data_IF_027918771138
#
_entry.id   IF_027918771138
#
_cell.length_a   1.000
_cell.length_b   1.000
_cell.length_c   1.000
_cell.angle_alpha   90.00
_cell.angle_beta   90.00
_cell.angle_gamma   90.00
#
_symmetry.space_group_name_H-M   'P 1'
#
loop_
_entity.id
_entity.type
_entity.pdbx_description
1 polymer ?
#
# COMPACT_ATOMS: atom_id res chain seq x y z
N UNK A 1 16.47 8.89 -0.18
CA UNK A 1 15.96 10.20 -0.19
C UNK A 1 16.99 10.66 -1.13
N UNK A 2 18.14 10.67 -1.90
CA UNK A 2 18.33 11.44 -2.79
C UNK A 2 17.36 11.69 -4.45
N UNK A 3 17.09 10.17 -4.24
CA UNK A 3 15.79 10.54 -5.70
C UNK A 3 14.17 11.40 -5.29
N UNK A 4 13.91 11.59 -4.43
CA UNK A 4 12.64 12.56 -4.03
C UNK A 4 13.31 13.62 -3.65
N UNK A 5 14.13 14.02 -4.16
CA UNK A 5 14.60 15.52 -3.78
C UNK A 5 14.63 16.08 -4.93
N UNK A 6 15.05 15.66 -5.98
CA UNK A 6 15.26 15.74 -7.38
C UNK A 6 14.00 15.80 -8.46
N UNK A 7 12.85 15.71 -7.98
CA UNK A 7 11.54 15.92 -8.10
C UNK A 7 11.23 17.45 -7.90
N UNK A 8 11.54 17.70 -6.35
CA UNK A 8 11.28 18.67 -6.00
C UNK A 8 11.68 20.08 -6.19
N UNK A 9 13.10 19.88 -6.97
CA UNK A 9 14.27 20.72 -7.02
C UNK A 9 14.16 20.76 -9.04
N UNK A 10 13.23 20.36 -9.60
CA UNK A 10 12.89 20.35 -11.14
C UNK A 10 11.78 21.39 -11.07
N UNK A 11 11.57 22.05 -12.39
CA UNK A 11 10.48 23.09 -12.72
C UNK A 11 9.56 23.17 -11.96
N UNK A 12 8.87 21.47 -12.16
CA UNK A 12 7.63 21.50 -11.32
C UNK A 12 7.31 21.68 -9.81
N UNK A 13 8.35 21.37 -8.98
CA UNK A 13 8.54 22.29 -7.83
C UNK A 13 9.14 23.58 -7.95
N UNK A 14 9.09 24.21 -8.62
CA UNK A 14 9.47 25.25 -8.58
C UNK A 14 7.95 26.17 -9.03
N UNK A 15 7.85 25.79 -9.43
CA UNK A 15 5.75 26.40 -10.09
C UNK A 15 4.94 25.91 -8.74
N UNK A 16 5.07 25.22 -8.47
CA UNK A 16 4.05 24.80 -7.21
C UNK A 16 4.91 26.15 -5.68
N UNK A 17 5.98 26.16 -5.75
CA UNK A 17 6.59 26.77 -4.60
C UNK A 17 5.54 27.68 -5.21
N UNK A 18 6.16 29.10 -6.04
CA UNK A 18 5.66 29.66 -6.75
C UNK A 18 3.91 29.98 -6.06
N UNK A 19 3.53 29.05 -6.60
CA UNK A 19 2.18 29.44 -6.28
C UNK A 19 1.97 29.57 -5.01
N UNK A 20 2.75 28.35 -3.79
CA UNK A 20 2.63 28.39 -2.46
C UNK A 20 2.47 29.61 -1.39
N UNK A 21 4.05 30.43 -2.20
CA UNK A 21 4.32 31.79 -2.15
C UNK A 21 3.20 32.95 -2.13
N UNK A 22 2.42 32.71 -3.28
CA UNK A 22 1.18 33.82 -3.81
C UNK A 22 0.01 33.41 -3.27
N UNK A 23 -0.43 32.36 -2.51
CA UNK A 23 -1.63 31.77 -2.39
C UNK A 23 -2.17 32.08 -1.20
N UNK A 24 -3.47 32.75 -1.40
CA UNK A 24 -4.17 33.09 0.02
C UNK A 24 -4.94 31.90 0.61
N UNK A 25 -4.62 31.04 0.02
CA UNK A 25 -6.02 29.90 0.27
C UNK A 25 -5.22 28.77 1.45
N UNK A 26 -3.57 29.23 1.53
CA UNK A 26 -2.96 28.10 2.31
C UNK A 26 -1.51 28.75 2.77
N UNK A 27 -2.00 28.59 4.28
CA UNK A 27 -0.66 29.52 4.88
C UNK A 27 0.03 27.71 5.10
N UNK A 28 1.15 27.96 5.34
CA UNK A 28 2.49 26.91 5.53
C UNK A 28 2.73 27.17 6.95
N UNK A 29 2.73 25.98 8.03
CA UNK A 29 2.66 25.90 9.19
C UNK A 29 3.83 25.64 9.55
N UNK A 30 4.85 24.76 9.16
CA UNK A 30 6.42 24.42 8.97
C UNK A 30 7.04 23.55 7.39
N UNK A 31 8.38 23.73 7.38
CA UNK A 31 8.69 23.07 6.84
C UNK A 31 8.48 21.48 5.90
N UNK A 32 8.09 21.01 7.25
CA UNK A 32 7.64 19.70 7.12
C UNK A 32 6.02 18.97 6.37
N UNK A 33 5.34 20.43 6.61
CA UNK A 33 4.34 20.83 5.83
C UNK A 33 4.57 21.04 4.30
N UNK A 34 5.31 22.26 4.04
CA UNK A 34 5.57 22.67 2.69
C UNK A 34 6.28 21.33 2.00
N UNK A 35 7.33 20.71 2.41
CA UNK A 35 8.14 19.47 1.81
C UNK A 35 6.84 18.11 1.64
N UNK A 36 6.22 18.51 2.50
CA UNK A 36 4.90 16.81 2.39
C UNK A 36 4.31 17.51 0.90
N UNK A 37 3.24 18.55 1.06
CA UNK A 37 2.47 19.01 0.11
C UNK A 37 2.92 18.91 -1.41
N UNK A 38 4.37 19.34 -1.41
CA UNK A 38 5.59 19.83 -2.76
C UNK A 38 5.45 18.51 -3.31
N UNK A 39 5.99 17.64 -2.75
CA UNK A 39 6.52 16.09 -2.59
C UNK A 39 4.64 15.22 -3.27
N UNK A 40 4.10 15.57 -2.58
CA UNK A 40 2.50 14.96 -3.22
C UNK A 40 2.00 16.01 -4.12
N UNK A 41 1.98 16.83 -4.64
CA UNK A 41 1.77 17.60 -5.73
C UNK A 41 2.75 17.46 -6.98
N UNK A 42 3.95 17.27 -6.88
CA UNK A 42 4.89 16.53 -7.47
C UNK A 42 4.57 15.84 -8.55
N UNK A 43 4.63 14.83 -7.23
CA UNK A 43 4.09 12.95 -7.92
C UNK A 43 3.16 13.00 -8.48
N UNK A 44 2.14 13.83 -7.63
CA UNK A 44 0.43 13.42 -8.68
C UNK A 44 0.80 13.95 -9.98
N UNK A 45 1.41 14.76 -10.21
CA UNK A 45 1.05 15.66 -11.39
C UNK A 45 1.82 14.59 -11.97
N UNK A 46 2.92 13.81 -11.94
CA UNK A 46 3.62 13.57 -12.80
C UNK A 46 3.27 12.12 -12.74
N UNK A 47 2.41 11.50 -11.88
CA UNK A 47 1.78 10.20 -12.56
C UNK A 47 0.39 10.29 -13.13
N UNK A 48 -0.34 11.40 -13.36
CA UNK A 48 -1.35 11.41 -13.92
C UNK A 48 -1.17 11.53 -15.44
N UNK A 49 -0.77 11.99 -16.15
CA UNK A 49 -0.23 11.93 -17.55
C UNK A 49 -0.23 9.90 -17.67
N UNK A 50 0.51 9.63 -16.73
CA UNK A 50 1.21 8.18 -16.81
C UNK A 50 -0.35 6.84 -16.67
N UNK A 51 -1.06 7.37 -15.34
CA UNK A 51 -2.42 6.67 -15.08
C UNK A 51 -3.35 6.93 -16.44
N UNK A 52 -3.61 8.23 -17.24
CA UNK A 52 -3.97 8.34 -18.46
C UNK A 52 -3.75 7.48 -19.61
N UNK A 53 -2.37 7.64 -20.07
CA UNK A 53 -2.02 6.72 -20.55
C UNK A 53 -2.37 4.94 -20.56
N UNK A 54 -2.38 4.60 -19.50
CA UNK A 54 -2.71 3.33 -18.93
C UNK A 54 -4.09 3.21 -19.02
N UNK A 55 -5.11 3.89 -19.29
CA UNK A 55 -6.50 4.44 -18.97
C UNK A 55 -6.64 4.03 -20.65
N UNK A 56 -5.99 4.67 -21.37
CA UNK A 56 -5.83 4.68 -23.04
C UNK A 56 -5.93 3.40 -23.45
N UNK A 57 -4.54 2.90 -22.39
CA UNK A 57 -4.52 1.10 -23.35
C UNK A 57 -4.99 0.27 -22.87
N UNK A 58 -5.69 0.16 -21.29
CA UNK A 58 -7.06 -0.80 -21.27
C UNK A 58 -8.14 -0.74 -22.28
N UNK A 59 -8.36 0.80 -22.49
CA UNK A 59 -10.04 0.95 -23.12
C UNK A 59 -9.59 0.30 -25.18
N UNK A 60 -8.21 0.73 -25.84
CA UNK A 60 -7.79 0.15 -27.02
C UNK A 60 -7.45 -1.31 -26.74
N UNK A 61 -7.52 -1.85 -26.01
CA UNK A 61 -7.25 -3.34 -25.62
C UNK A 61 -8.29 -4.30 -25.50
N UNK A 62 -9.70 -3.63 -24.71
CA UNK A 62 -10.83 -4.00 -24.22
C UNK A 62 -11.46 -3.96 -26.12
N UNK A 63 -11.48 -2.36 -26.42
CA UNK A 63 -11.87 -2.83 -28.27
C UNK A 63 -11.32 -3.63 -29.29
N UNK A 64 -10.40 -4.04 -29.28
CA UNK A 64 -9.83 -5.21 -29.78
C UNK A 64 -9.92 -6.26 -29.20
N UNK A 65 -10.60 -6.72 -28.07
CA UNK A 65 -10.65 -7.89 -27.61
C UNK A 65 -12.35 -7.88 -28.21
N UNK A 66 -12.94 -6.77 -28.12
CA UNK A 66 -14.30 -7.18 -28.68
C UNK A 66 -14.32 -7.14 -30.12
N UNK A 67 -13.65 -6.41 -31.05
CA UNK A 67 -13.48 -6.57 -32.27
C UNK A 67 -13.14 -8.25 -32.65
N UNK A 68 -12.63 -8.54 -32.12
CA UNK A 68 -11.91 -9.99 -32.23
C UNK A 68 -13.26 -10.87 -31.67
N UNK A 69 -13.73 -10.65 -30.41
CA UNK A 69 -15.43 -11.15 -30.64
C UNK A 69 -16.07 -11.50 -31.74
N UNK A 70 -16.63 -10.43 -32.25
CA UNK A 70 -17.78 -9.98 -33.25
C UNK A 70 -17.01 -10.30 -34.78
N UNK A 71 -16.39 -10.56 -34.82
CA UNK A 71 -15.36 -10.86 -36.30
C UNK A 71 -14.92 -12.64 -36.26
N UNK A 72 -14.90 -13.03 -35.20
CA UNK A 72 -14.99 -14.81 -35.07
C UNK A 72 -16.02 -15.38 -35.81
N UNK A 73 -15.70 -15.82 -36.78
CA UNK A 73 -16.81 -16.67 -37.23
C UNK A 73 -17.01 -18.26 -37.09
N UNK A 74 -15.97 -18.89 -36.39
CA UNK A 74 -15.77 -19.97 -35.77
C UNK A 74 -15.35 -20.25 -34.34
N UNK A 75 -15.33 -19.70 -33.60
CA UNK A 75 -15.62 -19.88 -31.93
C UNK A 75 -16.38 -21.03 -31.44
N UNK A 76 -15.53 -21.86 -30.36
CA UNK A 76 -15.89 -22.66 -29.38
C UNK A 76 -16.44 -21.78 -28.58
N UNK A 77 -17.69 -22.47 -27.34
CA UNK A 77 -18.40 -22.08 -26.30
C UNK A 77 -17.18 -21.56 -25.40
N UNK A 78 -16.27 -22.39 -25.29
CA UNK A 78 -15.23 -22.22 -24.40
C UNK A 78 -14.68 -20.77 -24.91
N UNK A 79 -13.88 -20.97 -26.35
CA UNK A 79 -13.10 -19.72 -26.63
C UNK A 79 -14.10 -18.28 -26.43
N UNK A 80 -15.46 -18.07 -26.37
CA UNK A 80 -16.18 -16.96 -26.35
C UNK A 80 -16.76 -16.74 -25.18
N UNK A 81 -16.47 -17.97 -24.39
CA UNK A 81 -16.43 -17.16 -22.70
C UNK A 81 -15.35 -16.81 -22.19
N UNK A 82 -14.07 -17.19 -22.52
CA UNK A 82 -13.00 -16.97 -22.30
C UNK A 82 -12.62 -15.44 -22.82
N UNK A 83 -13.01 -14.93 -23.92
CA UNK A 83 -13.27 -13.38 -24.30
C UNK A 83 -13.97 -12.60 -23.73
N UNK A 84 -15.30 -13.07 -23.26
CA UNK A 84 -15.96 -12.21 -22.34
C UNK A 84 -15.30 -11.81 -20.64
N UNK A 85 -14.94 -13.22 -20.50
CA UNK A 85 -14.12 -12.79 -19.14
C UNK A 85 -12.67 -11.87 -19.06
N UNK A 86 -12.33 -11.80 -20.33
CA UNK A 86 -11.27 -10.91 -20.55
C UNK A 86 -11.87 -9.05 -20.80
N UNK A 87 -12.71 -9.34 -21.64
CA UNK A 87 -13.48 -7.89 -21.68
C UNK A 87 -14.31 -7.15 -19.91
N UNK A 88 -14.71 -8.75 -19.49
CA UNK A 88 -15.08 -7.91 -17.65
C UNK A 88 -13.98 -7.62 -16.75
N UNK A 89 -12.67 -8.26 -17.20
CA UNK A 89 -11.47 -8.13 -16.84
C UNK A 89 -10.68 -6.50 -16.74
N UNK A 90 -10.41 -6.49 -17.84
CA UNK A 90 -10.00 -5.16 -18.76
C UNK A 90 -11.36 -3.57 -18.29
N UNK A 91 -12.51 -4.19 -18.21
CA UNK A 91 -13.58 -2.91 -17.65
C UNK A 91 -13.30 -2.83 -15.90
N UNK A 92 -12.91 -3.64 -15.21
CA UNK A 92 -12.81 -3.50 -14.10
C UNK A 92 -11.25 -2.79 -13.69
N UNK A 93 -10.52 -3.15 -15.08
CA UNK A 93 -9.42 -2.46 -14.61
C UNK A 93 -8.99 -0.87 -14.90
N UNK A 94 -9.89 -0.70 -16.32
CA UNK A 94 -10.80 0.67 -17.09
C UNK A 94 -11.29 1.75 -14.95
N UNK A 95 -11.83 1.09 -14.69
CA UNK A 95 -12.61 1.76 -13.01
C UNK A 95 -11.21 1.75 -12.42
N UNK A 96 -10.53 1.27 -11.91
CA UNK A 96 -9.31 0.84 -11.94
C UNK A 96 -8.38 2.05 -11.73
N UNK A 97 -8.43 2.44 -13.00
CA UNK A 97 -7.10 3.42 -13.70
C UNK A 97 -8.20 4.65 -13.72
N UNK A 98 -9.46 5.09 -13.83
CA UNK A 98 -10.47 6.23 -14.13
C UNK A 98 -10.48 6.56 -12.17
N UNK A 99 -10.75 5.71 -10.97
CA UNK A 99 -10.06 6.01 -9.56
C UNK A 99 -8.75 6.26 -9.58
N UNK A 100 -7.53 5.64 -9.89
CA UNK A 100 -6.61 5.99 -9.46
C UNK A 100 -6.15 8.02 -10.36
N UNK A 101 -6.93 8.30 -11.26
CA UNK A 101 -7.26 9.67 -11.82
C UNK A 101 -7.82 10.34 -10.69
N UNK A 102 -8.81 9.74 -10.00
CA UNK A 102 -9.56 10.62 -8.98
C UNK A 102 -8.93 10.81 -7.61
N UNK A 103 -8.41 9.95 -7.08
CA UNK A 103 -7.79 9.85 -6.41
C UNK A 103 -6.47 11.20 -6.01
N UNK A 104 -5.62 10.87 -7.21
CA UNK A 104 -4.69 11.91 -7.60
C UNK A 104 -5.32 13.26 -7.78
N UNK A 105 -6.27 13.57 -8.65
CA UNK A 105 -6.62 14.59 -8.98
C UNK A 105 -7.14 15.17 -7.26
N UNK A 106 -8.03 14.47 -6.50
CA UNK A 106 -7.88 14.89 -4.99
C UNK A 106 -7.11 15.34 -4.22
N UNK A 107 -5.58 14.84 -4.40
CA UNK A 107 -4.75 15.07 -3.75
C UNK A 107 -4.28 16.07 -3.97
N UNK A 108 -4.19 16.22 -5.13
CA UNK A 108 -4.03 17.92 -5.84
C UNK A 108 -4.61 18.89 -5.07
N UNK A 109 -5.98 18.86 -5.51
CA UNK A 109 -7.05 19.95 -4.84
C UNK A 109 -7.06 19.79 -3.56
N UNK A 110 -7.06 18.97 -2.86
CA UNK A 110 -6.34 18.99 -1.03
C UNK A 110 -5.36 19.77 -0.79
N UNK A 111 -4.21 19.49 -1.55
CA UNK A 111 -3.06 19.98 -1.16
C UNK A 111 -3.15 21.39 -1.30
N UNK A 112 -3.27 21.96 -2.55
CA UNK A 112 -3.43 23.18 -2.93
C UNK A 112 -4.29 24.15 -2.32
N UNK A 113 -5.53 23.42 -1.56
CA UNK A 113 -6.42 24.31 -1.13
C UNK A 113 -6.42 24.59 0.19
N UNK A 114 -6.10 23.76 0.77
CA UNK A 114 -6.31 23.32 2.32
C UNK A 114 -5.00 23.65 3.69
N UNK A 115 -5.47 24.76 4.25
CA UNK A 115 -4.55 24.84 4.99
C UNK A 115 -4.62 23.40 6.07
N UNK A 116 -3.86 23.16 7.13
CA UNK A 116 -3.58 22.64 7.62
C UNK A 116 -4.60 22.65 8.94
N UNK A 117 -5.94 21.62 9.69
CA UNK A 117 -6.73 21.69 9.95
C UNK A 117 -6.98 20.69 10.88
N UNK A 118 -8.11 20.41 11.62
CA UNK A 118 -8.98 19.37 11.25
C UNK A 118 -9.48 18.10 10.27
N UNK A 119 -9.80 18.90 9.33
CA UNK A 119 -9.94 18.63 7.96
C UNK A 119 -8.90 17.90 7.66
N UNK A 120 -7.61 17.95 7.75
CA UNK A 120 -6.67 16.87 7.77
C UNK A 120 -6.40 15.56 8.34
N UNK A 121 -6.93 15.69 9.64
CA UNK A 121 -7.21 14.13 10.07
C UNK A 121 -8.36 13.57 8.67
N UNK A 122 -9.77 14.18 8.98
CA UNK A 122 -10.70 13.61 7.86
C UNK A 122 -10.12 13.05 6.44
N UNK A 123 -9.42 14.09 5.88
CA UNK A 123 -9.06 13.28 4.34
C UNK A 123 -7.58 12.72 4.49
N UNK A 124 -7.54 12.73 5.74
CA UNK A 124 -6.42 11.36 5.78
C UNK A 124 -7.05 10.32 5.63
N UNK A 125 -7.59 10.46 7.00
CA UNK A 125 -8.80 8.92 7.45
C UNK A 125 -9.04 8.56 6.02
N UNK A 126 -9.61 9.17 5.02
CA UNK A 126 -10.05 8.62 4.01
C UNK A 126 -9.78 7.90 3.09
N UNK A 127 -8.39 8.95 2.91
CA UNK A 127 -7.10 8.46 1.80
C UNK A 127 -6.69 7.19 2.28
N UNK A 128 -6.11 7.05 3.48
CA UNK A 128 -6.00 6.11 4.02
C UNK A 128 -7.00 4.52 4.05
N UNK A 129 -7.64 4.98 4.51
CA UNK A 129 -9.16 3.44 4.03
C UNK A 129 -9.22 2.94 2.33
N UNK A 130 -9.20 4.29 1.96
CA UNK A 130 -8.92 3.77 0.03
C UNK A 130 -8.09 3.11 -0.01
N UNK A 131 -6.90 3.61 0.17
CA UNK A 131 -5.67 2.62 0.12
C UNK A 131 -5.32 1.63 0.42
N UNK A 132 -5.73 1.57 1.71
CA UNK A 132 -5.64 0.19 2.24
C UNK A 132 -6.63 -1.11 1.61
N UNK A 133 -7.97 -0.14 1.34
CA UNK A 133 -8.53 -1.55 0.75
C UNK A 133 -8.51 -1.38 -0.94
N UNK A 134 -7.39 -0.88 -1.28
CA UNK A 134 -6.99 -0.79 -2.66
C UNK A 134 -5.87 -2.00 -2.51
N UNK A 135 -5.14 -1.75 -1.68
CA UNK A 135 -3.96 -2.86 -0.84
C UNK A 135 -4.56 -4.19 -0.57
N UNK A 136 -5.78 -4.46 -0.24
CA UNK A 136 -6.31 -5.55 0.00
C UNK A 136 -6.63 -6.22 -1.18
N UNK A 137 -7.36 -5.25 -2.34
CA UNK A 137 -7.83 -5.73 -3.19
C UNK A 137 -6.54 -6.44 -4.03
N UNK A 138 -5.42 -5.50 -4.31
CA UNK A 138 -4.37 -5.90 -4.99
C UNK A 138 -3.44 -7.60 -4.23
N UNK A 139 -3.47 -7.73 -3.04
CA UNK A 139 -2.99 -8.94 -2.93
C UNK A 139 -3.81 -10.12 -2.30
N UNK A 140 -5.07 -9.54 -2.98
CA UNK A 140 -6.04 -10.77 -2.94
C UNK A 140 -6.98 -11.19 -4.18
N UNK A 141 -5.69 -10.32 -5.14
CA UNK A 141 -5.96 -10.71 -6.68
C UNK A 141 -6.28 -11.68 -7.07
N UNK A 142 -5.72 -13.04 -6.59
CA UNK A 142 -5.89 -14.66 -6.86
C UNK A 142 -7.21 -15.21 -6.30
N UNK A 143 -7.75 -14.39 -5.54
CA UNK A 143 -9.29 -14.62 -4.89
C UNK A 143 -10.41 -13.87 -5.75
N UNK A 144 -9.70 -12.93 -6.01
CA UNK A 144 -10.94 -12.21 -7.22
C UNK A 144 -11.11 -12.77 -8.29
N UNK A 145 -9.80 -13.00 -8.83
CA UNK A 145 -9.23 -13.65 -10.08
C UNK A 145 -10.62 -14.91 -10.17
N UNK A 146 -10.76 -15.68 -8.92
CA UNK A 146 -11.38 -16.79 -9.10
C UNK A 146 -13.13 -16.61 -8.88
N UNK A 147 -12.93 -15.85 -7.94
CA UNK A 147 -14.85 -14.96 -7.57
C UNK A 147 -15.51 -14.48 -9.09
N UNK A 148 -14.43 -13.70 -9.79
CA UNK A 148 -14.83 -13.40 -11.19
C UNK A 148 -14.96 -14.42 -12.07
N UNK A 149 -14.64 -15.79 -11.83
CA UNK A 149 -14.99 -16.46 -12.49
C UNK A 149 -14.17 -17.19 -13.54
N UNK A 150 -12.55 -16.73 -13.18
CA UNK A 150 -11.31 -16.62 -14.10
C UNK A 150 -10.61 -18.18 -14.16
N UNK A 151 -10.56 -18.76 -12.57
CA UNK A 151 -9.88 -19.41 -12.63
C UNK A 151 -10.89 -20.83 -12.13
N UNK A 152 -11.92 -21.03 -11.34
CA UNK A 152 -12.51 -22.01 -11.02
C UNK A 152 -12.63 -22.82 -12.28
N UNK A 153 -13.14 -22.51 -13.55
CA UNK A 153 -13.28 -22.93 -14.92
C UNK A 153 -12.50 -23.08 -15.86
N UNK A 154 -11.05 -23.52 -15.36
CA UNK A 154 -10.20 -24.27 -15.93
C UNK A 154 -10.08 -25.42 -15.15
N UNK A 155 -10.74 -26.66 -15.55
CA UNK A 155 -10.37 -27.87 -15.27
C UNK A 155 -9.21 -29.19 -15.23
N UNK A 156 -8.00 -28.29 -16.32
CA UNK A 156 -6.80 -28.77 -16.24
C UNK A 156 -5.98 -27.77 -16.66
N UNK A 157 -4.59 -28.06 -15.94
CA UNK A 157 -3.04 -27.33 -16.06
C UNK A 157 -2.83 -26.73 -17.68
N UNK A 158 -3.66 -27.96 -18.75
CA UNK A 158 -3.21 -27.77 -19.95
C UNK A 158 -4.38 -26.69 -20.42
N UNK A 159 -5.42 -26.31 -19.98
CA UNK A 159 -6.16 -25.49 -20.47
C UNK A 159 -5.98 -24.12 -20.48
N UNK A 160 -5.31 -24.11 -18.70
CA UNK A 160 -4.70 -22.35 -18.18
C UNK A 160 -3.78 -22.60 -19.51
N UNK A 161 -2.37 -23.60 -20.05
CA UNK A 161 -1.40 -22.87 -20.75
C UNK A 161 -1.78 -22.64 -22.00
N UNK A 162 -3.15 -23.60 -22.68
CA UNK A 162 -4.04 -22.55 -24.25
C UNK A 162 -4.51 -21.45 -23.45
N UNK A 163 -5.14 -20.82 -22.61
CA UNK A 163 -5.47 -19.63 -22.06
C UNK A 163 -4.48 -18.82 -21.98
N UNK A 164 -3.23 -19.19 -21.52
CA UNK A 164 -2.02 -18.10 -21.39
C UNK A 164 -1.09 -18.26 -22.65
N UNK A 165 -1.10 -18.67 -23.79
CA UNK A 165 -0.67 -18.85 -25.11
C UNK A 165 -1.55 -17.85 -26.06
N UNK A 166 -3.25 -18.34 -25.97
CA UNK A 166 -3.79 -17.51 -26.62
C UNK A 166 -4.31 -16.30 -26.58
N UNK A 167 -4.41 -15.94 -25.17
CA UNK A 167 -4.92 -14.80 -23.96
C UNK A 167 -4.38 -14.01 -23.41
N UNK A 168 -2.25 -14.22 -23.61
CA UNK A 168 -1.59 -13.29 -22.85
C UNK A 168 -1.62 -11.73 -22.35
N UNK A 169 -2.33 -10.99 -23.62
CA UNK A 169 -2.90 -9.63 -23.22
C UNK A 169 -3.30 -9.07 -21.95
N UNK A 170 -4.02 -9.77 -21.23
CA UNK A 170 -4.39 -9.80 -19.92
C UNK A 170 -3.64 -9.94 -18.63
N UNK A 171 -2.38 -10.73 -19.04
CA UNK A 171 -1.61 -11.32 -18.18
C UNK A 171 -0.92 -9.86 -18.11
N UNK A 172 -0.37 -9.15 -19.20
CA UNK A 172 0.13 -7.88 -19.29
C UNK A 172 -0.53 -6.69 -18.64
N UNK A 173 -1.63 -6.80 -18.52
CA UNK A 173 -2.95 -5.91 -18.36
C UNK A 173 -2.67 -5.95 -16.41
N UNK A 174 -2.62 -7.33 -16.12
CA UNK A 174 -2.55 -7.28 -14.83
C UNK A 174 -1.30 -6.90 -14.24
N UNK A 175 -0.30 -7.10 -15.00
CA UNK A 175 1.00 -6.61 -14.57
C UNK A 175 0.96 -4.99 -14.46
N UNK A 176 0.53 -4.42 -15.25
CA UNK A 176 0.53 -2.68 -15.73
C UNK A 176 -0.49 -2.45 -14.41
N UNK A 177 -1.47 -2.89 -14.45
CA UNK A 177 -2.00 -2.76 -12.77
C UNK A 177 -1.86 -2.85 -11.68
N UNK A 178 -1.03 -4.03 -11.10
CA UNK A 178 0.01 -4.07 -9.92
C UNK A 178 0.37 -2.80 -9.90
N UNK A 179 1.68 -2.51 -11.19
CA UNK A 179 2.44 -1.39 -11.19
C UNK A 179 1.60 0.12 -10.95
N UNK A 180 0.67 0.15 -11.50
CA UNK A 180 -0.11 1.53 -11.83
C UNK A 180 -0.38 1.61 -9.87
N UNK A 181 -0.37 0.88 -9.01
CA UNK A 181 -1.07 1.85 -7.51
C UNK A 181 0.65 1.93 -7.02
N UNK A 182 1.73 1.75 -7.88
CA UNK A 182 2.91 2.46 -6.96
C UNK A 182 2.85 3.83 -6.79
N UNK A 183 2.81 5.09 -7.71
CA UNK A 183 2.71 6.16 -7.19
C UNK A 183 2.00 6.43 -6.00
N UNK A 184 0.46 5.67 -5.73
CA UNK A 184 -0.30 5.59 -4.20
C UNK A 184 0.39 5.61 -3.39
N UNK A 185 1.20 4.25 -3.47
CA UNK A 185 2.21 4.22 -1.69
C UNK A 185 2.99 5.39 -1.59
N UNK A 186 3.91 5.79 -2.85
CA UNK A 186 4.68 7.29 -2.18
C UNK A 186 3.69 8.31 -1.95
N UNK A 187 2.66 8.80 -2.76
CA UNK A 187 2.15 9.66 -1.74
C UNK A 187 1.35 9.28 -0.72
N UNK A 188 0.63 8.23 -0.08
CA UNK A 188 -0.07 7.70 1.18
C UNK A 188 1.13 7.89 2.33
N UNK A 189 2.82 7.91 2.17
CA UNK A 189 3.71 7.87 3.09
C UNK A 189 4.02 10.30 3.34
N UNK A 190 3.66 10.48 1.98
CA UNK A 190 3.48 11.94 2.48
C UNK A 190 2.21 12.52 2.83
N UNK A 191 0.89 11.99 2.53
CA UNK A 191 0.20 12.32 3.05
C UNK A 191 0.16 11.89 4.71
N UNK A 192 0.45 10.91 4.91
CA UNK A 192 0.92 10.34 6.41
C UNK A 192 1.79 11.35 6.88
N UNK A 193 2.42 12.09 6.17
CA UNK A 193 3.87 12.88 7.27
C UNK A 193 3.08 14.60 7.36
N UNK A 194 2.25 14.68 6.43
CA UNK A 194 1.19 15.68 6.60
C UNK A 194 0.32 15.87 7.70
N UNK A 195 -0.42 14.95 7.78
CA UNK A 195 -0.79 14.50 9.04
C UNK A 195 -0.38 14.68 10.51
N UNK A 196 0.90 14.07 10.75
CA UNK A 196 1.91 13.88 11.81
C UNK A 196 1.90 15.45 11.66
N UNK A 197 2.70 16.19 10.73
CA UNK A 197 2.64 17.82 11.57
C UNK A 197 1.50 18.21 11.75
N UNK A 198 0.47 18.26 11.25
CA UNK A 198 -1.09 18.97 11.91
C UNK A 198 -1.19 18.25 13.54
N UNK A 199 -0.82 16.83 13.58
CA UNK A 199 -0.71 16.43 15.09
C UNK A 199 0.15 17.58 15.94
N UNK A 200 1.34 17.26 15.32
CA UNK A 200 2.79 18.55 15.81
C UNK A 200 1.98 19.86 16.43
N UNK A 201 1.86 20.42 15.09
CA UNK A 201 0.96 21.70 15.46
C UNK A 201 -0.28 21.95 16.31
N UNK A 202 -1.11 21.06 16.44
CA UNK A 202 -2.37 20.66 17.07
C UNK A 202 -1.95 20.98 18.78
N UNK A 203 -0.99 19.89 18.67
CA UNK A 203 -0.21 20.10 20.23
C UNK A 203 0.09 20.81 21.09
N UNK A 204 1.03 21.90 20.22
CA UNK A 204 1.43 23.06 20.29
C UNK A 204 0.69 23.83 20.81
N UNK A 205 -0.43 24.09 20.02
CA UNK A 205 -1.62 25.15 20.32
C UNK A 205 -2.23 24.90 21.62
N UNK A 206 -2.49 23.35 21.84
CA UNK A 206 -3.26 23.56 22.96
C UNK A 206 -2.72 23.45 24.78
N UNK A 207 -1.03 23.15 24.57
CA UNK A 207 0.01 23.64 25.44
C UNK A 207 0.30 25.04 26.07
N UNK A 208 -0.45 25.65 24.94
CA UNK A 208 -0.08 27.42 25.49
C UNK A 208 1.28 27.84 26.18
N UNK A 209 2.53 27.09 26.24
CA UNK A 209 4.07 27.38 26.97
C UNK A 209 4.54 27.98 25.42
N UNK A 210 5.09 28.98 26.01
CA UNK A 210 5.72 30.36 24.70
C UNK A 210 6.80 29.39 24.69
N UNK A 211 7.46 28.89 25.59
CA UNK A 211 9.08 28.74 26.01
C UNK A 211 9.53 27.54 25.32
N UNK A 212 10.75 27.69 24.35
CA UNK A 212 11.17 27.17 23.61
C UNK A 212 11.68 25.59 23.51
N UNK A 213 11.14 25.00 24.30
CA UNK A 213 11.28 23.39 24.17
C UNK A 213 10.16 22.54 25.02
N UNK A 214 9.28 22.02 24.14
CA UNK A 214 9.08 21.09 24.37
C UNK A 214 9.31 19.79 24.50
N UNK A 215 9.47 18.77 25.61
CA UNK A 215 9.95 17.68 25.36
C UNK A 215 8.99 16.37 25.09
N UNK A 216 8.95 15.91 23.56
CA UNK A 216 7.96 15.34 23.35
C UNK A 216 8.29 13.59 24.27
N UNK A 217 6.79 13.32 24.75
CA UNK A 217 7.33 12.41 25.56
C UNK A 217 7.03 10.99 25.43
N UNK A 218 6.55 11.01 23.60
CA UNK A 218 6.73 9.67 22.87
C UNK A 218 6.98 10.27 21.25
N UNK A 219 8.16 10.09 20.93
CA UNK A 219 8.27 9.82 19.27
C UNK A 219 7.96 8.26 19.37
N UNK A 220 7.66 7.78 18.56
CA UNK A 220 7.85 6.15 18.15
C UNK A 220 9.05 5.59 17.65
N UNK A 221 9.75 5.07 18.36
CA UNK A 221 10.95 5.17 18.46
C UNK A 221 11.12 3.84 16.83
N UNK A 222 12.50 3.76 16.47
CA UNK A 222 12.74 3.49 14.75
C UNK A 222 12.58 1.87 15.07
N UNK A 223 12.39 0.84 16.28
CA UNK A 223 12.41 -0.34 16.59
C UNK A 223 10.99 -0.32 16.54
N UNK A 224 9.79 0.13 16.76
CA UNK A 224 8.90 -0.07 16.99
C UNK A 224 8.48 0.18 15.53
N UNK A 225 8.58 1.35 14.85
CA UNK A 225 8.47 0.91 12.96
C UNK A 225 8.49 0.07 12.53
N UNK A 226 10.09 -0.26 12.60
CA UNK A 226 10.74 -2.01 12.19
C UNK A 226 9.65 -2.80 12.57
N UNK A 227 9.05 -3.40 13.70
CA UNK A 227 8.39 -4.50 14.34
C UNK A 227 6.63 -4.31 13.63
N UNK A 228 6.45 -3.05 13.49
CA UNK A 228 5.36 -3.16 12.51
C UNK A 228 5.62 -3.03 11.14
N UNK A 229 6.55 -2.78 10.53
CA UNK A 229 6.66 -3.32 8.80
C UNK A 229 7.02 -4.64 8.76
N UNK A 230 7.55 -5.37 10.29
CA UNK A 230 7.20 -6.71 9.72
C UNK A 230 6.10 -7.75 10.23
N UNK A 231 5.22 -6.57 10.66
CA UNK A 231 4.00 -7.41 11.15
C UNK A 231 3.04 -7.36 9.85
N UNK A 232 3.20 -6.01 8.65
CA UNK A 232 2.63 -6.08 7.68
C UNK A 232 2.92 -6.78 6.99
N UNK A 233 4.32 -7.78 7.13
CA UNK A 233 5.16 -8.10 5.93
C UNK A 233 4.80 -9.66 5.91
N UNK A 234 4.79 -10.20 7.13
CA UNK A 234 4.02 -11.60 8.07
C UNK A 234 2.48 -11.71 7.70
N UNK A 235 1.46 -10.39 7.58
CA UNK A 235 0.48 -10.39 7.34
C UNK A 235 0.18 -10.34 5.45
N UNK A 236 1.17 -10.33 4.91
CA UNK A 236 0.79 -10.24 3.49
C UNK A 236 1.51 -11.74 2.86
N UNK A 237 2.66 -12.28 3.68
CA UNK A 237 2.88 -13.64 3.56
C UNK A 237 1.73 -14.69 3.80
N UNK A 238 0.74 -14.43 5.15
CA UNK A 238 -0.12 -15.27 5.20
C UNK A 238 -1.04 -15.10 3.95
N UNK A 239 -1.48 -13.71 3.69
CA UNK A 239 -2.47 -13.96 2.18
C UNK A 239 -1.91 -14.50 1.11
N UNK A 240 -0.29 -14.61 1.06
CA UNK A 240 0.38 -14.88 -0.07
C UNK A 240 0.50 -16.53 -0.33
N UNK A 241 0.35 -17.21 1.30
CA UNK A 241 0.47 -18.39 1.34
C UNK A 241 -1.36 -18.58 1.60
N UNK A 242 -1.94 -18.25 2.12
CA UNK A 242 -3.46 -18.52 1.49
C UNK A 242 -3.72 -18.78 -0.29
N UNK A 243 -3.16 -17.86 -0.93
CA UNK A 243 -4.07 -17.86 -2.68
C UNK A 243 -2.71 -18.69 -2.83
N UNK A 244 -1.45 -19.77 -2.67
CA UNK A 244 -0.84 -20.71 -2.89
C UNK A 244 -2.07 -21.94 -2.74
N UNK A 245 -2.56 -22.31 -1.37
CA UNK A 245 -3.02 -23.24 -0.90
C UNK A 245 -4.52 -23.04 -2.57
N UNK A 246 -4.64 -22.34 -2.32
CA UNK A 246 -6.22 -21.63 -3.32
C UNK A 246 -5.77 -22.30 -4.71
N UNK A 247 -4.86 -21.65 -5.10
CA UNK A 247 -4.59 -22.18 -6.47
C UNK A 247 -4.37 -23.61 -6.27
N UNK A 248 -3.68 -24.53 -5.35
CA UNK A 248 -3.63 -25.80 -5.59
C UNK A 248 -4.83 -26.34 -5.14
N UNK A 249 -5.85 -25.69 -4.57
CA UNK A 249 -7.45 -26.39 -4.79
C UNK A 249 -8.23 -26.22 -6.14
N UNK A 250 -8.05 -25.47 -6.86
CA UNK A 250 -7.98 -25.36 -8.17
C UNK A 250 -7.52 -26.41 -9.16
N UNK A 251 -6.49 -26.72 -9.14
CA UNK A 251 -5.50 -27.40 -10.18
C UNK A 251 -5.74 -28.82 -9.84
N UNK A 252 -5.39 -29.26 -8.75
CA UNK A 252 -4.70 -30.25 -7.87
C UNK A 252 -6.30 -30.42 -7.38
N UNK A 253 -7.23 -30.08 -7.11
CA UNK A 253 -8.32 -30.49 -6.03
C UNK A 253 -8.30 -30.78 -4.99
N UNK A 254 -7.48 -30.38 -4.10
CA UNK A 254 -6.71 -30.47 -3.01
C UNK A 254 -8.01 -30.12 -1.47
N UNK A 255 -7.52 -30.51 -0.15
CA UNK A 255 -8.87 -30.60 0.72
C UNK A 255 -8.72 -29.23 1.31
N UNK A 256 -7.90 -28.21 1.20
CA UNK A 256 -7.49 -27.11 1.77
C UNK A 256 -8.61 -26.17 2.21
N UNK A 257 -10.12 -26.72 1.74
CA UNK A 257 -10.81 -25.74 1.39
C UNK A 257 -11.45 -25.28 3.02
N UNK A 258 -11.37 -25.28 3.90
CA UNK A 258 -11.23 -24.26 5.11
C UNK A 258 -10.47 -23.43 5.67
N UNK A 259 -8.94 -24.21 5.71
CA UNK A 259 -7.66 -23.74 6.04
C UNK A 259 -7.55 -22.34 5.11
N UNK A 260 -6.92 -22.56 3.85
CA UNK A 260 -6.92 -21.20 3.30
C UNK A 260 -7.70 -20.14 3.22
N UNK A 261 -9.08 -20.32 4.21
CA UNK A 261 -10.16 -18.70 4.29
C UNK A 261 -9.37 -18.37 5.60
N UNK A 262 -9.29 -19.22 6.81
CA UNK A 262 -8.70 -19.20 7.88
C UNK A 262 -7.46 -17.93 7.77
N UNK A 263 -6.67 -18.87 7.13
CA UNK A 263 -5.37 -18.02 6.94
C UNK A 263 -5.40 -16.32 6.38
N UNK A 264 -6.07 -16.59 4.79
CA UNK A 264 -6.21 -15.03 4.27
C UNK A 264 -7.25 -14.30 5.60
N UNK A 265 -8.16 -14.93 6.29
CA UNK A 265 -8.99 -13.74 7.22
C UNK A 265 -8.07 -13.08 8.48
N UNK A 266 -7.52 -13.92 8.98
CA UNK A 266 -6.37 -13.85 9.62
C UNK A 266 -5.29 -12.74 9.28
N UNK A 267 -5.02 -12.86 8.22
CA UNK A 267 -4.12 -11.95 7.43
C UNK A 267 -4.67 -10.70 7.06
N UNK A 268 -5.79 -10.73 7.02
CA UNK A 268 -6.86 -9.28 6.90
C UNK A 268 -6.70 -8.37 8.14
N UNK A 269 -7.37 -9.40 9.22
CA UNK A 269 -7.47 -8.81 10.36
C UNK A 269 -6.22 -8.09 11.19
N UNK A 270 -4.86 -8.92 10.87
CA UNK A 270 -3.07 -8.70 11.06
C UNK A 270 -2.70 -7.32 10.49
N UNK A 271 -3.44 -7.33 9.06
CA UNK A 271 -2.33 -6.61 8.22
C UNK A 271 -3.54 -4.88 8.67
N UNK A 272 -4.97 -5.19 9.00
CA UNK A 272 -5.55 -3.92 9.00
C UNK A 272 -4.95 -3.25 10.43
N UNK A 273 -5.31 -3.98 11.51
CA UNK A 273 -4.57 -3.92 13.16
C UNK A 273 -3.43 -3.42 13.41
N UNK A 274 -2.37 -3.86 12.41
CA UNK A 274 -1.11 -3.24 12.23
C UNK A 274 -1.61 -1.26 12.29
N UNK A 275 -2.22 -0.82 11.32
CA UNK A 275 -2.47 0.41 10.79
C UNK A 275 -3.21 1.20 12.00
N UNK A 276 -4.32 0.46 12.70
CA UNK A 276 -4.69 1.03 13.75
C UNK A 276 -4.77 0.75 14.86
N UNK A 277 -3.39 0.08 15.66
CA UNK A 277 -2.89 -0.32 16.80
C UNK A 277 -1.98 0.85 17.36
N UNK A 278 -2.34 1.44 18.44
CA UNK A 278 -1.20 2.22 18.67
C UNK A 278 0.04 2.04 19.58
N UNK A 279 0.72 2.62 19.03
CA UNK A 279 2.32 2.14 19.85
C UNK A 279 2.54 2.51 21.64
N UNK A 280 2.17 1.26 22.03
CA UNK A 280 2.10 1.93 23.52
C UNK A 280 2.12 0.24 24.34
N UNK A 281 2.55 0.11 25.59
CA UNK A 281 2.43 -1.46 26.23
C UNK A 281 1.46 -1.91 25.74
N UNK A 282 0.55 -1.81 25.35
CA UNK A 282 -0.66 -2.28 25.22
C UNK A 282 -0.90 -3.12 24.10
N UNK A 283 0.01 -2.56 23.28
CA UNK A 283 -0.10 -3.23 21.69
C UNK A 283 0.45 -4.68 21.97
N UNK A 284 1.52 -4.56 22.87
CA UNK A 284 2.49 -5.83 22.69
C UNK A 284 1.71 -7.26 22.85
N UNK A 285 0.00 -6.80 23.40
CA UNK A 285 -0.88 -8.09 23.40
C UNK A 285 -1.25 -8.13 21.59
N UNK A 286 -0.99 -7.31 20.90
CA UNK A 286 -1.33 -7.48 19.80
C UNK A 286 -0.33 -8.86 18.86
N UNK A 287 0.76 -7.82 18.92
CA UNK A 287 1.92 -8.73 18.78
C UNK A 287 2.36 -10.51 18.86
N UNK A 288 1.97 -10.46 20.51
CA UNK A 288 2.40 -11.93 20.86
C UNK A 288 0.96 -13.11 20.58
N UNK A 289 -0.29 -12.19 20.89
CA UNK A 289 -1.33 -12.82 20.39
C UNK A 289 -1.43 -13.20 18.81
N UNK A 290 -0.86 -12.32 17.84
CA UNK A 290 -0.63 -13.18 16.16
C UNK A 290 0.03 -14.08 16.64
N UNK A 291 1.39 -13.65 17.43
CA UNK A 291 2.53 -15.27 17.19
C UNK A 291 1.98 -15.98 17.91
N UNK A 292 1.07 -16.65 18.56
CA UNK A 292 0.57 -17.60 19.42
C UNK A 292 -0.43 -18.11 18.13
N UNK A 293 -1.19 -17.44 17.82
CA UNK A 293 -2.05 -17.67 16.28
C UNK A 293 -1.26 -18.29 15.45
N UNK A 294 -0.01 -17.77 14.81
CA UNK A 294 0.65 -18.61 13.61
C UNK A 294 1.61 -19.43 13.92
N UNK A 295 1.90 -19.19 15.32
CA UNK A 295 2.63 -20.60 15.91
C UNK A 295 1.88 -21.57 16.48
N UNK A 296 0.53 -21.59 16.38
CA UNK A 296 -0.17 -22.89 16.38
C UNK A 296 -1.10 -23.16 14.98
N UNK A 297 -0.88 -22.17 13.66
CA UNK A 297 -1.04 -22.87 13.02
C UNK A 297 0.24 -23.34 12.00
N UNK A 298 1.41 -23.05 12.04
CA UNK A 298 2.59 -23.38 11.65
C UNK A 298 2.68 -24.91 12.50
N UNK A 299 2.36 -25.45 13.40
CA UNK A 299 2.54 -26.82 14.29
C UNK A 299 1.41 -27.61 14.03
N UNK A 300 0.15 -27.08 13.38
CA UNK A 300 -0.78 -27.77 12.72
C UNK A 300 -0.18 -27.79 11.74
N UNK A 301 0.16 -27.39 10.62
CA UNK A 301 1.02 -28.10 9.57
C UNK A 301 2.25 -28.56 9.55
N UNK A 302 2.92 -28.52 10.71
CA UNK A 302 3.74 -29.71 11.13
C UNK A 302 3.38 -30.57 10.84
N UNK A 303 2.11 -31.12 12.26
CA UNK A 303 1.21 -32.10 12.37
C UNK A 303 1.00 -32.97 11.07
N UNK A 304 -0.04 -31.61 10.42
CA UNK A 304 -0.74 -32.19 8.69
C UNK A 304 1.01 -32.92 7.84
N UNK A 305 2.11 -32.40 7.48
CA UNK A 305 3.14 -33.00 6.54
C UNK A 305 3.05 -34.10 7.19
N UNK A 306 3.51 -34.31 8.80
CA UNK A 306 4.37 -35.37 9.53
C UNK A 306 3.74 -36.83 9.66
N UNK A 307 1.77 -36.87 9.49
CA UNK A 307 1.34 -37.47 9.66
C UNK A 307 0.30 -38.19 8.40
N UNK A 308 0.69 -37.12 7.46
CA UNK A 308 -0.96 -37.33 6.26
C UNK A 308 0.05 -37.20 4.88
N UNK A 309 0.99 -36.57 5.29
CA UNK A 309 1.66 -36.02 3.77
C UNK A 309 2.82 -37.06 2.54
N UNK A 310 2.76 -38.01 3.84
CA UNK A 310 4.04 -39.09 3.10
C UNK A 310 2.68 -39.99 2.26
N UNK A 311 1.46 -40.33 2.79
CA UNK A 311 0.24 -41.36 2.52
C UNK A 311 0.52 -40.41 0.55
N UNK A 312 -0.54 -41.84 -0.31
CA UNK A 312 -0.76 -41.56 -1.51
C UNK A 312 -1.65 -40.18 -2.17
N UNK A 313 -1.39 -39.91 -3.05
CA UNK A 313 -2.47 -38.64 -2.92
C UNK A 313 -2.58 -37.31 -2.81
N UNK A 314 -2.09 -37.49 -0.90
CA UNK A 314 -1.67 -36.60 -0.07
C UNK A 314 -0.53 -35.43 0.15
N UNK A 315 0.30 -35.90 -1.11
CA UNK A 315 1.91 -34.89 -0.99
C UNK A 315 1.76 -33.43 -0.83
N UNK A 316 0.37 -33.00 -1.65
CA UNK A 316 0.30 -31.45 -1.62
C UNK A 316 0.27 -30.74 0.19
N UNK A 317 0.05 -31.71 0.82
CA UNK A 317 0.21 -31.19 2.44
C UNK A 317 1.50 -30.90 2.60
N UNK A 318 3.08 -31.27 1.91
CA UNK A 318 4.03 -30.38 2.44
C UNK A 318 3.75 -29.56 2.18
N UNK A 319 3.07 -27.82 1.03
CA UNK A 319 2.87 -27.17 1.07
C UNK A 319 2.63 -25.95 2.31
N UNK A 320 1.99 -27.23 3.51
CA UNK A 320 2.31 -26.30 5.10
C UNK A 320 3.69 -25.73 5.01
N UNK A 321 4.60 -26.23 4.85
CA UNK A 321 6.02 -25.75 5.16
C UNK A 321 5.84 -24.17 4.83
N UNK A 322 5.31 -23.58 4.03
CA UNK A 322 5.08 -22.57 3.53
C UNK A 322 4.73 -21.46 4.94
N UNK A 323 4.11 -21.77 5.68
CA UNK A 323 3.55 -21.43 7.05
C UNK A 323 5.08 -21.09 7.98
N UNK A 324 6.08 -21.31 7.70
CA UNK A 324 7.11 -21.04 8.27
C UNK A 324 7.57 -19.53 8.01
N UNK A 325 7.09 -19.09 6.97
CA UNK A 325 7.43 -17.56 6.79
C UNK A 325 6.75 -16.67 7.50
N UNK A 326 5.32 -16.69 7.51
CA UNK A 326 4.78 -15.68 8.23
C UNK A 326 4.61 -16.10 9.55
N UNK A 327 5.22 -16.75 10.04
CA UNK A 327 5.18 -17.66 11.67
C UNK A 327 7.12 -16.94 11.59
N UNK A 328 7.67 -17.12 11.21
CA UNK A 328 9.20 -16.52 11.62
C UNK A 328 8.92 -14.85 11.65
N UNK A 329 8.58 -14.07 10.63
CA UNK A 329 8.39 -12.68 10.54
C UNK A 329 7.88 -12.25 11.82
N UNK A 330 6.48 -12.95 11.85
CA UNK A 330 5.77 -12.49 13.21
C UNK A 330 6.69 -12.70 14.49
N UNK A 331 7.42 -13.84 14.94
CA UNK A 331 8.32 -13.67 16.15
C UNK A 331 9.05 -12.59 15.87
N UNK A 332 10.21 -12.48 14.83
CA UNK A 332 10.94 -11.11 14.65
C UNK A 332 10.06 -10.05 15.40
N UNK A 333 9.04 -9.81 14.74
CA UNK A 333 7.89 -8.63 14.94
C UNK A 333 7.96 -7.96 16.31
N UNK A 334 7.63 -9.78 16.79
CA UNK A 334 7.02 -9.59 19.12
C UNK A 334 8.79 -9.36 19.58
N UNK A 335 9.09 -10.16 19.08
CA UNK A 335 10.92 -9.87 19.73
C UNK A 335 11.10 -8.81 19.21
N UNK A 336 11.46 -8.13 18.49
CA UNK A 336 11.71 -6.37 18.43
C UNK A 336 11.22 -5.52 19.27
N UNK A 337 9.54 -5.60 18.91
CA UNK A 337 8.92 -4.95 19.54
C UNK A 337 8.79 -4.83 21.02
N UNK A 338 9.05 -5.78 21.59
CA UNK A 338 9.29 -6.32 23.31
C UNK A 338 10.37 -5.87 23.74
N UNK A 339 11.78 -6.01 23.12
CA UNK A 339 12.98 -5.00 23.15
C UNK A 339 12.63 -3.89 23.23
N UNK A 340 12.22 -3.27 21.81
CA UNK A 340 12.55 -1.65 21.79
C UNK A 340 11.36 -0.88 23.35
N UNK A 341 10.11 -1.68 23.40
CA UNK A 341 9.76 -1.08 24.94
C UNK A 341 10.55 -1.30 26.22
N UNK A 342 11.61 -2.52 25.82
CA UNK A 342 12.53 -2.63 27.39
C UNK A 342 13.50 -1.62 27.32
N UNK A 343 14.04 -1.24 25.85
CA UNK A 343 14.65 -0.44 25.69
C UNK A 343 14.59 1.24 25.69
N UNK A 344 13.37 1.56 26.30
CA UNK A 344 12.92 2.57 25.96
C UNK A 344 13.79 3.67 27.27
N UNK A 345 14.30 4.20 26.52
CA UNK A 345 15.33 6.02 27.15
C UNK A 345 13.88 6.65 26.62
N UNK A 346 13.50 8.02 27.43
CA UNK A 346 12.75 8.82 27.01
C UNK A 346 13.67 9.62 26.09
N UNK A 347 13.07 9.60 24.42
CA UNK A 347 13.34 10.42 23.47
C UNK A 347 12.86 11.36 23.58
N UNK A 348 13.72 12.78 24.23
CA UNK A 348 12.86 13.60 24.52
C UNK A 348 13.49 14.56 23.13
N UNK A 349 12.20 14.69 22.11
CA UNK A 349 12.48 15.86 20.74
C UNK A 349 12.02 16.82 21.33
N UNK A 350 12.98 17.87 21.49
CA UNK A 350 12.91 19.58 21.43
C UNK A 350 12.39 19.77 19.68
N UNK A 351 11.20 20.76 19.69
CA UNK A 351 11.29 21.70 18.25
C UNK A 351 10.64 22.33 18.73
N UNK A 352 11.71 23.62 18.12
CA UNK A 352 11.59 24.86 18.08
C UNK A 352 10.71 25.26 16.79
N UNK A 353 9.23 26.09 17.23
CA UNK A 353 8.98 26.43 15.72
C UNK A 353 9.97 27.33 14.89
N UNK A 354 9.90 26.94 13.37
CA UNK A 354 11.16 27.99 13.03
C UNK A 354 10.85 28.60 12.00
N UNK A 355 9.20 29.04 11.92
CA UNK A 355 8.88 30.25 11.34
C UNK A 355 7.74 30.80 12.10
N UNK A 356 8.18 31.98 12.80
CA UNK A 356 7.02 32.77 13.12
C UNK A 356 6.37 34.20 12.58
N UNK A 357 7.65 34.51 11.38
CA UNK A 357 6.91 35.39 10.78
C UNK A 357 7.13 34.82 8.96
N UNK A 358 6.21 35.23 7.94
CA UNK A 358 6.67 34.79 6.72
C UNK A 358 7.62 35.18 5.70
N UNK A 359 8.38 36.37 6.84
CA UNK A 359 9.64 36.76 5.91
C UNK A 359 10.92 35.90 6.26
N UNK A 360 10.71 34.34 7.61
CA UNK A 360 11.42 33.69 7.69
C UNK A 360 11.55 32.37 7.26
N UNK A 361 10.15 31.92 6.26
CA UNK A 361 9.76 31.18 5.05
C UNK A 361 10.20 31.54 3.94
N UNK A 362 10.36 32.81 3.07
CA UNK A 362 11.12 33.27 2.00
C UNK A 362 13.04 33.56 2.37
N UNK A 363 13.29 33.51 3.70
CA UNK A 363 14.60 33.27 3.75
C UNK A 363 15.15 32.00 3.82
N UNK A 364 14.43 31.00 4.68
CA UNK A 364 14.76 29.25 4.22
C UNK A 364 14.33 28.62 2.59
N UNK A 365 13.59 29.65 1.91
CA UNK A 365 13.81 28.86 0.49
C UNK A 365 14.89 29.47 -0.27
N UNK A 366 15.19 30.62 -0.10
CA UNK A 366 16.38 31.55 -0.24
C UNK A 366 18.23 30.46 -0.09
N UNK A 367 17.95 29.92 1.71
CA UNK A 367 19.14 29.52 2.05
C UNK A 367 19.03 27.83 0.99
N UNK A 368 17.61 27.38 1.07
CA UNK A 368 17.86 26.21 0.25
C UNK A 368 18.33 25.87 -1.34
N UNK A 369 17.65 27.21 -1.96
CA UNK A 369 18.42 27.92 -3.21
C UNK A 369 20.22 27.77 -3.23
N UNK A 370 20.72 28.13 -2.37
CA UNK A 370 21.59 28.87 -2.37
C UNK A 370 22.68 27.06 -1.85
N UNK A 371 22.32 26.60 -1.23
CA UNK A 371 23.34 24.85 -0.87
C UNK A 371 22.86 24.02 -2.00
N UNK A 372 21.83 24.27 -2.72
CA UNK A 372 21.78 23.57 -3.93
C UNK A 372 22.89 24.13 -5.09
N UNK A 373 22.68 25.19 -4.93
CA UNK A 373 23.74 26.14 -5.93
C UNK A 373 25.13 25.66 -5.65
N UNK A 374 25.55 25.71 -4.59
CA UNK A 374 26.68 24.77 -4.10
C UNK A 374 27.91 23.54 -4.33
N UNK A 375 26.39 22.63 -4.18
CA UNK A 375 26.39 21.24 -4.85
C UNK A 375 26.12 20.94 -6.32
N UNK A 376 26.18 21.57 -6.99
CA UNK A 376 26.29 21.76 -8.38
C UNK A 376 27.56 21.79 -9.07
N UNK A 377 28.52 22.70 -8.34
CA UNK A 377 30.11 22.75 -8.52
C UNK A 377 31.06 21.56 -8.52
#
# INVERSE_FOLDING_TARGET
MQKTNRLIAGKMGDMFTKRFLKSRNVNMVSEGDYLARLRCLCRATYSLPVQFLFTCFFIYARVIVEAYFLNSQTNSEITNLLIVDQINVLNVFIVIQLYHIFILSSVIIVMLNMTLGRGTTIFTALFNVLYLSEALLYGSFLFILDWTGLLYKFSNPAELLLALSTQWLWLFAIIIAMWSFSPLRSIFKDVNMWNREWIRVDRYRKTEDRENAFIFKTWVTPGEISARNLMIVAAWFCIFTASAFHLMDIFASTGFNSVKYVILIFGYIVFLAAYVVPYNKISLIFYWTNQIFLFSLFTYGLYMIQNEAWIYSQWYLYLYILLIIPWALSLRSAIKYTWTLKDKEEIKAIVLNMFDEDNEFEKFIEERNEVESETTI
#
